data_IF_026625541361
#
_entry.id   IF_026625541361
#
_cell.length_a   1.000
_cell.length_b   1.000
_cell.length_c   1.000
_cell.angle_alpha   90.00
_cell.angle_beta   90.00
_cell.angle_gamma   90.00
#
_symmetry.space_group_name_H-M   'P 1'
#
loop_
_entity.id
_entity.type
_entity.pdbx_description
1 polymer ?
#
# COMPACT_ATOMS: atom_id res chain seq x y z
N UNK A 1 13.35 41.76 28.26
CA UNK A 1 12.79 40.84 27.16
C UNK A 1 12.91 40.90 25.89
N UNK A 2 13.75 40.50 25.35
CA UNK A 2 14.28 40.53 23.87
C UNK A 2 13.66 38.77 23.58
N UNK A 3 13.16 38.37 22.21
CA UNK A 3 12.97 37.30 21.74
C UNK A 3 13.92 36.25 21.28
N UNK A 4 14.21 34.95 21.39
CA UNK A 4 14.72 34.06 20.53
C UNK A 4 14.00 32.96 20.14
N UNK A 5 13.60 33.64 18.98
CA UNK A 5 12.72 32.46 17.72
C UNK A 5 14.00 31.61 17.37
N UNK A 6 14.57 30.51 17.69
CA UNK A 6 15.39 29.66 17.20
C UNK A 6 14.35 28.58 16.27
N UNK A 7 13.82 29.09 15.29
CA UNK A 7 13.39 28.55 14.26
C UNK A 7 14.37 27.24 13.50
N UNK A 8 14.73 25.91 13.84
CA UNK A 8 15.54 25.31 13.51
C UNK A 8 15.32 25.33 11.65
N UNK A 9 16.31 25.29 11.30
CA UNK A 9 16.29 24.89 9.93
C UNK A 9 15.77 23.43 9.51
N UNK A 10 14.37 23.37 8.53
CA UNK A 10 13.95 22.29 8.42
C UNK A 10 14.81 21.29 7.26
N UNK A 11 15.73 20.24 8.24
CA UNK A 11 16.42 20.17 6.76
C UNK A 11 15.61 18.83 5.92
N UNK A 12 15.83 19.62 4.88
CA UNK A 12 15.63 18.99 3.83
C UNK A 12 16.16 17.56 3.74
N UNK A 13 15.96 16.39 3.57
CA UNK A 13 16.42 15.21 3.62
C UNK A 13 16.70 15.13 2.00
N UNK A 14 17.80 14.79 2.14
CA UNK A 14 18.21 14.94 0.85
C UNK A 14 17.97 13.05 0.30
N UNK A 15 16.64 13.29 -1.01
CA UNK A 15 16.38 12.12 -1.12
C UNK A 15 16.79 11.54 -2.26
N UNK A 16 17.75 10.55 -1.66
CA UNK A 16 18.44 9.76 -3.24
C UNK A 16 18.11 8.69 -4.06
N UNK A 17 17.06 8.39 -3.92
CA UNK A 17 16.08 7.71 -4.93
C UNK A 17 14.16 8.27 -4.57
N UNK A 18 13.55 8.67 -5.91
CA UNK A 18 12.27 9.03 -5.39
C UNK A 18 11.47 8.19 -6.49
N UNK A 19 10.39 8.19 -6.77
CA UNK A 19 9.11 6.83 -7.42
C UNK A 19 8.35 7.97 -7.30
N UNK A 20 7.66 7.26 -8.90
CA UNK A 20 6.38 8.24 -9.68
C UNK A 20 5.36 6.77 -9.79
N UNK A 21 4.07 7.37 -9.35
CA UNK A 21 3.03 6.32 -9.90
C UNK A 21 2.49 7.11 -11.06
N UNK A 22 2.59 6.46 -12.48
CA UNK A 22 2.05 6.90 -13.59
C UNK A 22 0.85 5.81 -14.30
N UNK A 23 0.01 6.84 -14.05
CA UNK A 23 -1.58 5.78 -15.48
C UNK A 23 -1.43 5.48 -16.14
N UNK A 24 -1.29 4.12 -16.91
CA UNK A 24 -1.57 4.09 -18.37
C UNK A 24 -2.80 3.41 -18.35
N UNK A 25 -3.76 4.00 -19.88
CA UNK A 25 -4.80 3.74 -20.42
C UNK A 25 -4.92 2.42 -20.71
N UNK A 26 -4.26 1.94 -21.47
CA UNK A 26 -4.01 1.03 -22.25
C UNK A 26 -2.89 -0.35 -21.09
N UNK A 27 -3.35 -1.52 -21.22
CA UNK A 27 -3.02 -2.39 -20.69
C UNK A 27 -1.58 -3.16 -21.66
N UNK A 28 -1.46 -2.82 -22.71
CA UNK A 28 -0.66 -3.49 -23.90
C UNK A 28 0.98 -2.43 -23.34
N UNK A 29 0.01 -0.73 -23.43
CA UNK A 29 1.18 -0.47 -23.21
C UNK A 29 1.87 -0.73 -22.22
N UNK A 30 0.75 -0.42 -20.63
CA UNK A 30 1.76 -0.23 -19.85
C UNK A 30 2.66 -2.00 -19.33
N UNK A 31 2.55 -2.89 -20.21
CA UNK A 31 2.73 -4.34 -20.14
C UNK A 31 4.29 -3.86 -20.92
N UNK A 32 3.98 -3.13 -22.50
CA UNK A 32 5.28 -2.70 -22.67
C UNK A 32 6.43 -1.93 -22.05
N UNK A 33 5.99 -1.00 -21.32
CA UNK A 33 6.66 -0.31 -20.39
C UNK A 33 7.69 -0.85 -18.93
N UNK A 34 6.62 -2.36 -18.53
CA UNK A 34 6.72 -2.89 -17.62
C UNK A 34 8.32 -3.51 -18.10
N UNK A 35 8.08 -3.87 -19.53
CA UNK A 35 9.35 -5.24 -19.90
C UNK A 35 10.62 -4.16 -20.30
N UNK A 36 9.93 -2.87 -20.98
CA UNK A 36 11.02 -2.26 -21.74
C UNK A 36 11.67 -1.13 -20.68
N UNK A 37 10.97 -0.81 -19.60
CA UNK A 37 10.89 0.39 -18.72
C UNK A 37 10.39 1.60 -19.68
N UNK A 38 10.96 2.91 -19.09
CA UNK A 38 10.55 4.05 -19.41
C UNK A 38 11.63 5.31 -19.20
N UNK A 39 11.13 5.74 -20.48
CA UNK A 39 12.53 6.74 -21.35
C UNK A 39 12.55 8.30 -21.00
N UNK A 40 12.96 8.57 -19.50
CA UNK A 40 12.85 9.93 -19.14
C UNK A 40 14.16 10.82 -19.14
N UNK A 41 14.17 12.02 -19.75
CA UNK A 41 14.97 12.82 -19.62
C UNK A 41 16.64 12.39 -20.17
N UNK A 42 16.41 11.57 -21.16
CA UNK A 42 17.30 10.61 -21.79
C UNK A 42 18.09 9.30 -21.26
N UNK A 43 17.34 9.11 -19.95
CA UNK A 43 17.48 7.90 -19.10
C UNK A 43 15.96 6.62 -19.14
N UNK A 44 16.84 5.58 -19.33
CA UNK A 44 16.05 4.52 -19.09
C UNK A 44 15.55 4.28 -17.56
N UNK A 45 14.33 4.23 -16.73
CA UNK A 45 13.72 4.11 -16.04
C UNK A 45 12.87 2.82 -15.63
N UNK A 46 13.08 1.46 -14.97
CA UNK A 46 12.49 0.40 -14.87
C UNK A 46 10.88 1.01 -14.03
N UNK A 47 9.89 0.02 -14.54
CA UNK A 47 8.78 0.34 -14.42
C UNK A 47 8.44 -1.11 -13.54
N UNK A 48 7.21 -0.82 -12.76
CA UNK A 48 6.76 -2.23 -11.96
C UNK A 48 5.28 -1.57 -12.24
N UNK A 49 4.45 -2.92 -11.71
CA UNK A 49 3.30 -3.11 -11.38
C UNK A 49 3.02 -2.24 -10.43
N UNK A 50 2.36 -1.20 -9.71
CA UNK A 50 1.77 -0.60 -8.58
C UNK A 50 1.03 -1.06 -7.72
N UNK A 51 1.44 -1.69 -6.59
CA UNK A 51 0.52 -2.40 -5.59
C UNK A 51 0.11 -1.10 -5.00
N UNK A 52 -1.39 -0.97 -4.43
CA UNK A 52 -1.33 -0.13 -3.19
C UNK A 52 -0.95 -1.08 -2.32
N UNK A 53 -0.53 -0.13 -1.28
CA UNK A 53 -0.46 -0.06 0.53
C UNK A 53 -1.32 -0.92 0.81
N UNK A 54 -1.53 -2.20 1.77
CA UNK A 54 -2.49 -2.63 2.47
C UNK A 54 -2.79 -1.92 3.34
N UNK A 55 -3.50 -2.51 4.21
CA UNK A 55 -3.82 -2.01 5.38
C UNK A 55 -2.73 -2.24 6.29
N UNK A 56 -1.87 -3.45 6.45
CA UNK A 56 -0.62 -3.58 6.82
C UNK A 56 0.33 -2.98 6.23
N UNK A 57 0.45 -2.17 5.52
CA UNK A 57 1.33 -1.64 4.89
C UNK A 57 2.15 -0.66 5.37
N UNK A 58 3.93 -0.19 6.83
CA UNK A 58 3.72 0.39 7.69
C UNK A 58 4.65 1.80 7.23
N UNK A 59 4.37 2.68 7.38
CA UNK A 59 5.42 4.14 7.01
C UNK A 59 6.26 4.42 8.26
N UNK A 60 7.61 4.07 7.72
CA UNK A 60 8.61 4.58 8.73
C UNK A 60 8.72 6.27 8.89
N UNK A 61 8.22 6.86 8.28
CA UNK A 61 8.38 8.12 8.70
C UNK A 61 7.24 8.60 9.81
N UNK A 62 5.80 8.70 9.22
CA UNK A 62 4.83 9.27 10.34
C UNK A 62 4.91 7.94 11.47
N UNK A 63 5.28 6.61 11.06
CA UNK A 63 5.13 5.53 11.58
C UNK A 63 3.74 5.47 12.04
N UNK A 64 2.55 5.01 11.01
CA UNK A 64 1.51 4.95 10.57
C UNK A 64 1.51 3.78 9.97
N UNK A 65 0.01 3.12 10.24
CA UNK A 65 -0.22 2.35 9.28
C UNK A 65 -1.35 2.31 7.97
N UNK A 66 -1.46 1.52 7.67
CA UNK A 66 -2.26 1.35 6.45
C UNK A 66 -2.31 2.14 4.87
N UNK A 67 -1.25 2.90 5.14
CA UNK A 67 -0.74 4.14 3.65
C UNK A 67 0.80 4.06 3.43
N UNK A 68 0.99 4.28 1.84
CA UNK A 68 2.50 4.68 1.77
C UNK A 68 2.53 5.93 1.51
N UNK A 69 3.97 6.33 1.16
CA UNK A 69 4.58 7.73 0.88
C UNK A 69 3.56 8.92 0.47
N UNK A 70 3.25 8.26 -0.89
CA UNK A 70 2.41 9.06 -1.61
C UNK A 70 0.79 9.78 -0.89
N UNK A 71 0.72 9.17 -0.04
CA UNK A 71 -0.67 9.31 0.75
C UNK A 71 -0.48 9.60 2.20
N UNK A 72 0.41 9.56 2.55
CA UNK A 72 1.01 10.23 4.11
C UNK A 72 0.74 11.69 4.51
N UNK A 73 -0.84 11.80 5.08
CA UNK A 73 -0.96 13.59 5.05
C UNK A 73 0.05 13.68 6.66
N UNK A 74 1.09 12.93 7.21
CA UNK A 74 2.04 13.82 7.88
C UNK A 74 3.68 13.41 7.18
N UNK A 75 4.04 13.28 6.51
CA UNK A 75 4.86 13.20 5.89
C UNK A 75 5.77 14.12 6.02
N UNK A 76 5.61 15.27 6.54
CA UNK A 76 6.42 16.52 7.01
C UNK A 76 6.18 16.50 8.06
N UNK A 77 5.85 15.85 9.37
CA UNK A 77 5.90 15.57 10.93
C UNK A 77 5.67 14.47 11.03
N UNK A 78 7.61 13.74 10.83
CA UNK A 78 7.91 12.21 11.28
C UNK A 78 7.56 12.22 12.54
N UNK A 79 7.52 11.12 12.78
CA UNK A 79 7.32 10.66 14.37
C UNK A 79 8.47 9.62 14.44
N UNK A 80 9.18 10.08 15.55
CA UNK A 80 9.91 8.56 16.23
C UNK A 80 9.43 7.25 17.29
N UNK A 81 9.62 6.24 16.04
CA UNK A 81 8.91 5.27 16.18
C UNK A 81 9.17 4.46 18.15
N UNK A 82 10.16 4.85 18.30
CA UNK A 82 10.47 4.64 19.88
C UNK A 82 10.21 5.25 20.52
N UNK A 83 9.05 6.55 20.82
CA UNK A 83 8.28 7.24 21.59
C UNK A 83 7.83 8.25 21.27
N UNK A 84 7.56 8.20 20.33
CA UNK A 84 6.44 8.74 19.44
C UNK A 84 6.65 10.11 18.93
N UNK A 85 8.11 10.61 19.45
CA UNK A 85 8.28 12.75 19.47
C UNK A 85 8.22 12.87 18.52
N UNK A 86 8.15 14.08 17.65
CA UNK A 86 8.14 14.78 16.72
C UNK A 86 9.84 14.97 15.90
N UNK A 87 10.42 13.69 15.28
CA UNK A 87 11.84 13.50 14.53
C UNK A 87 11.72 11.98 14.30
N UNK A 88 12.68 11.87 13.09
CA UNK A 88 12.96 10.62 12.31
C UNK A 88 13.58 9.70 13.52
N UNK A 89 13.03 8.45 13.48
CA UNK A 89 14.00 7.40 14.22
C UNK A 89 15.54 6.98 14.11
N UNK A 90 15.67 7.52 12.84
CA UNK A 90 17.51 7.90 13.22
C UNK A 90 17.71 8.97 13.69
N UNK A 91 17.39 9.86 13.82
CA UNK A 91 17.89 11.31 14.46
C UNK A 91 17.77 10.37 16.23
N UNK A 92 17.13 9.54 16.67
CA UNK A 92 17.22 9.91 17.90
C UNK A 92 18.26 9.77 18.62
N UNK A 93 18.46 10.64 20.18
CA UNK A 93 19.11 11.00 20.78
C UNK A 93 18.41 9.95 22.25
N UNK A 94 19.78 9.53 22.99
CA UNK A 94 18.79 9.46 24.10
C UNK A 94 18.82 11.04 25.37
N UNK A 95 18.02 11.29 26.06
CA UNK A 95 17.99 12.47 26.81
C UNK A 95 18.92 12.24 28.20
N UNK A 96 19.21 10.75 28.01
CA UNK A 96 19.85 10.57 29.30
C UNK A 96 21.12 11.17 29.17
N UNK A 97 22.38 12.07 29.98
CA UNK A 97 23.42 13.17 30.02
C UNK A 97 24.74 11.94 29.94
N UNK A 98 25.45 11.68 29.22
CA UNK A 98 26.65 10.40 28.97
C UNK A 98 25.94 9.06 28.48
N UNK A 99 24.84 9.33 27.86
CA UNK A 99 24.67 8.32 26.80
C UNK A 99 25.28 7.61 25.71
N UNK A 100 26.13 6.89 25.74
CA UNK A 100 26.88 7.00 24.56
C UNK A 100 26.49 5.98 23.33
N UNK A 101 25.14 5.70 23.54
CA UNK A 101 24.92 4.53 22.74
C UNK A 101 24.25 5.88 21.23
N UNK A 102 24.68 4.58 20.28
CA UNK A 102 24.62 5.64 18.53
C UNK A 102 23.12 6.03 18.92
N UNK A 103 22.82 7.26 17.51
CA UNK A 103 21.77 7.63 17.13
C UNK A 103 20.86 6.40 16.77
N UNK A 104 19.48 6.73 16.57
CA UNK A 104 18.35 5.82 16.57
C UNK A 104 18.96 4.19 17.03
N UNK A 105 19.48 4.34 18.27
CA UNK A 105 19.39 2.67 18.80
C UNK A 105 18.85 2.72 20.18
N UNK A 106 18.15 1.77 20.32
CA UNK A 106 17.38 1.83 21.79
C UNK A 106 18.29 1.33 22.79
N UNK A 107 18.00 2.24 23.83
CA UNK A 107 18.89 1.92 25.49
C UNK A 107 17.60 1.64 26.35
N UNK A 108 18.84 1.84 27.36
CA UNK A 108 18.14 1.38 28.82
C UNK A 108 17.31 2.54 29.03
N UNK A 109 17.39 3.71 29.18
CA UNK A 109 17.14 5.04 29.57
C UNK A 109 16.02 5.12 28.67
N UNK A 110 15.54 4.43 27.27
CA UNK A 110 14.48 4.52 26.72
C UNK A 110 12.97 4.30 27.32
N UNK A 111 12.38 5.60 27.65
CA UNK A 111 10.53 4.78 28.20
C UNK A 111 10.21 5.05 26.73
N UNK A 112 9.44 3.78 26.15
CA UNK A 112 8.96 3.25 24.99
C UNK A 112 7.58 4.04 25.23
N UNK A 113 7.30 4.45 24.25
CA UNK A 113 6.30 5.14 23.64
C UNK A 113 5.24 5.00 22.28
N UNK A 114 4.34 4.43 22.05
CA UNK A 114 3.59 4.32 20.93
C UNK A 114 3.23 5.49 20.40
N UNK A 115 3.59 6.15 18.98
CA UNK A 115 3.10 7.05 18.13
C UNK A 115 1.39 6.80 17.51
N UNK A 116 1.45 5.66 17.29
CA UNK A 116 -0.31 5.16 17.24
C UNK A 116 -1.67 5.14 18.11
N UNK A 117 -0.98 4.85 19.57
CA UNK A 117 -1.63 4.41 20.56
C UNK A 117 -1.50 5.20 22.11
N UNK A 118 0.00 5.70 22.63
CA UNK A 118 0.46 6.22 23.28
C UNK A 118 0.33 5.25 24.29
N UNK A 119 0.47 3.94 24.27
CA UNK A 119 1.01 2.25 24.64
C UNK A 119 2.50 2.02 25.21
N UNK A 120 2.86 1.88 26.24
CA UNK A 120 3.98 1.58 26.78
C UNK A 120 5.09 0.53 25.66
N UNK A 121 4.55 0.45 24.33
CA UNK A 121 5.55 -0.07 23.66
C UNK A 121 5.57 0.16 22.26
N UNK A 122 6.45 0.05 21.50
CA UNK A 122 7.33 0.37 19.98
C UNK A 122 5.66 0.38 18.85
N UNK A 123 5.84 1.41 17.88
CA UNK A 123 4.47 1.15 17.41
C UNK A 123 4.63 0.13 16.05
N UNK A 124 5.27 -0.76 15.98
CA UNK A 124 5.88 -1.91 15.15
C UNK A 124 5.82 -3.00 16.06
N UNK A 125 5.23 -3.32 16.93
CA UNK A 125 5.30 -4.46 17.79
C UNK A 125 3.97 -4.66 17.76
N UNK A 126 3.73 -6.34 17.72
CA UNK A 126 2.23 -6.80 18.43
C UNK A 126 1.76 -6.48 19.57
N UNK A 127 2.68 -6.13 20.13
CA UNK A 127 1.21 -5.57 21.23
C UNK A 127 0.37 -4.31 21.03
N UNK A 128 1.00 -3.39 19.88
CA UNK A 128 0.45 -2.74 19.25
C UNK A 128 -1.02 -2.71 18.70
N UNK A 129 -2.20 -2.36 19.63
CA UNK A 129 -3.23 -2.46 18.27
C UNK A 129 -3.95 -1.88 17.49
N UNK A 130 -2.81 -0.88 16.91
CA UNK A 130 -3.21 -0.28 15.68
C UNK A 130 -2.62 -1.62 14.75
N UNK A 131 -1.53 -2.21 14.99
CA UNK A 131 -0.88 -3.05 14.16
C UNK A 131 -1.70 -4.14 14.45
N UNK A 132 -2.68 -5.13 15.11
CA UNK A 132 -3.16 -6.20 15.25
C UNK A 132 -4.33 -5.85 14.29
N UNK A 133 -5.03 -4.49 14.48
CA UNK A 133 -5.84 -4.23 13.50
C UNK A 133 -5.85 -4.30 12.15
N UNK A 134 -4.92 -3.66 11.76
CA UNK A 134 -4.28 -3.43 10.37
C UNK A 134 -3.60 -4.83 9.84
N UNK A 135 -3.11 -5.39 10.83
CA UNK A 135 -2.86 -7.11 10.05
C UNK A 135 -4.41 -7.62 9.76
N UNK A 136 -5.25 -7.89 11.00
CA UNK A 136 -6.90 -8.20 10.74
C UNK A 136 -7.57 -7.81 9.52
N UNK A 137 -7.20 -6.41 9.30
CA UNK A 137 -7.78 -5.52 7.83
C UNK A 137 -7.68 -6.57 7.05
N UNK A 138 -6.14 -6.89 6.84
CA UNK A 138 -5.26 -6.99 5.47
C UNK A 138 -5.59 -8.51 5.17
N UNK A 139 -5.76 -9.32 6.32
CA UNK A 139 -6.44 -10.54 6.00
C UNK A 139 -7.71 -11.12 5.66
N UNK A 140 -8.73 -10.07 6.32
CA UNK A 140 -10.14 -9.71 5.91
C UNK A 140 -10.04 -9.72 4.37
N UNK A 141 -9.38 -8.48 3.57
CA UNK A 141 -9.55 -8.05 2.49
C UNK A 141 -8.92 -9.12 1.42
N UNK A 142 -7.92 -9.67 2.22
CA UNK A 142 -7.35 -11.51 1.00
C UNK A 142 -8.48 -11.88 1.02
N UNK A 143 -9.08 -12.73 2.30
CA UNK A 143 -10.54 -13.30 1.79
C UNK A 143 -11.46 -12.86 1.07
N UNK A 144 -12.15 -11.54 1.18
CA UNK A 144 -13.02 -11.27 0.55
C UNK A 144 -12.38 -10.95 -0.77
N UNK A 145 -11.59 -10.88 -1.40
CA UNK A 145 -10.69 -10.96 -2.65
C UNK A 145 -10.78 -12.05 -3.44
N UNK A 146 -10.42 -13.59 -2.59
CA UNK A 146 -10.84 -14.77 -3.04
C UNK A 146 -11.78 -15.34 -3.07
N UNK A 147 -12.81 -14.72 -2.05
CA UNK A 147 -14.22 -14.91 -2.25
C UNK A 147 -14.92 -14.48 -3.89
N UNK A 148 -14.59 -13.22 -3.81
CA UNK A 148 -15.23 -12.56 -5.23
C UNK A 148 -14.74 -13.07 -6.97
N UNK A 149 -13.10 -13.18 -6.78
CA UNK A 149 -12.79 -14.05 -8.03
C UNK A 149 -13.20 -15.56 -8.10
N UNK A 150 -13.49 -16.11 -6.93
CA UNK A 150 -14.38 -17.38 -6.81
C UNK A 150 -16.03 -17.08 -7.48
N UNK A 151 -16.93 -16.05 -7.23
CA UNK A 151 -17.83 -15.87 -7.60
C UNK A 151 -17.64 -15.70 -9.05
N UNK A 152 -17.02 -14.48 -9.36
CA UNK A 152 -16.78 -14.06 -10.41
C UNK A 152 -17.07 -15.30 -11.48
N UNK A 153 -15.77 -15.81 -11.04
CA UNK A 153 -15.13 -17.66 -11.89
C UNK A 153 -16.60 -17.93 -12.59
N UNK A 154 -17.46 -18.50 -11.41
CA UNK A 154 -18.81 -19.10 -11.31
C UNK A 154 -19.65 -18.72 -12.41
N UNK A 155 -19.70 -17.51 -12.38
CA UNK A 155 -20.48 -16.66 -13.34
C UNK A 155 -19.93 -16.44 -14.53
N UNK A 156 -18.83 -16.16 -14.80
CA UNK A 156 -18.43 -16.72 -16.48
C UNK A 156 -18.88 -17.71 -16.39
N UNK A 157 -18.77 -19.13 -15.85
CA UNK A 157 -18.87 -20.77 -16.50
C UNK A 157 -20.56 -20.60 -16.55
N UNK A 158 -21.53 -19.79 -15.79
CA UNK A 158 -22.90 -20.23 -15.84
C UNK A 158 -23.05 -19.33 -17.15
N UNK A 159 -22.83 -18.69 -17.44
CA UNK A 159 -22.99 -17.32 -18.61
C UNK A 159 -22.33 -17.79 -19.95
N UNK A 160 -21.63 -18.85 -20.18
CA UNK A 160 -20.90 -19.67 -21.07
C UNK A 160 -22.00 -21.17 -21.47
N UNK A 161 -22.45 -21.42 -20.53
CA UNK A 161 -23.37 -22.67 -20.44
C UNK A 161 -24.78 -22.31 -20.97
N UNK A 162 -25.14 -21.28 -20.64
CA UNK A 162 -26.49 -20.20 -21.27
C UNK A 162 -26.38 -20.24 -22.74
N UNK A 163 -25.41 -19.55 -22.63
CA UNK A 163 -25.15 -19.17 -24.38
C UNK A 163 -25.12 -20.56 -24.99
N UNK A 164 -24.22 -21.23 -24.52
CA UNK A 164 -24.15 -22.59 -25.43
C UNK A 164 -25.78 -23.47 -25.43
N UNK A 165 -26.43 -23.41 -24.50
CA UNK A 165 -27.85 -23.34 -24.33
C UNK A 165 -29.07 -22.87 -25.57
N UNK A 166 -28.86 -21.66 -25.69
CA UNK A 166 -29.25 -21.15 -26.36
C UNK A 166 -29.54 -21.06 -28.21
N UNK A 167 -27.70 -21.34 -28.31
CA UNK A 167 -27.36 -21.55 -29.70
C UNK A 167 -28.35 -22.74 -30.24
N UNK A 168 -28.36 -23.81 -29.25
CA UNK A 168 -29.25 -25.07 -29.69
C UNK A 168 -30.86 -25.77 -30.20
N UNK A 169 -31.55 -24.25 -29.07
CA UNK A 169 -32.69 -24.06 -29.51
C UNK A 169 -33.08 -23.38 -31.11
N UNK A 170 -32.41 -22.59 -31.59
CA UNK A 170 -32.46 -21.67 -32.93
C UNK A 170 -32.16 -22.61 -33.75
N UNK A 171 -31.33 -23.55 -33.74
CA UNK A 171 -30.61 -24.44 -34.87
C UNK A 171 -31.79 -25.60 -34.80
N UNK A 172 -33.37 -25.84 -34.23
CA UNK A 172 -34.14 -26.53 -34.58
C UNK A 172 -35.37 -26.17 -35.08
N UNK A 173 -35.59 -24.89 -35.70
CA UNK A 173 -36.77 -24.42 -35.78
C UNK A 173 -36.84 -24.27 -37.18
N UNK A 174 -35.80 -24.40 -38.28
CA UNK A 174 -35.42 -24.72 -39.95
C UNK A 174 -36.34 -26.22 -40.40
N UNK A 175 -36.27 -27.26 -39.90
CA UNK A 175 -36.77 -28.97 -40.74
C UNK A 175 -37.85 -28.98 -40.14
N UNK A 176 -39.36 -28.23 -40.70
CA UNK A 176 -40.81 -28.53 -40.53
C UNK A 176 -42.01 -27.81 -41.14
N UNK A 177 -41.58 -27.12 -42.35
CA UNK A 177 -42.30 -26.76 -43.72
C UNK A 177 -41.87 -26.78 -45.16
N UNK A 178 -41.80 -28.25 -45.43
CA UNK A 178 -41.96 -29.10 -47.03
C UNK A 178 -42.58 -30.39 -46.29
N UNK A 179 -44.25 -30.68 -46.53
CA UNK A 179 -44.14 -31.25 -47.56
C UNK A 179 -46.12 -31.15 -46.98
N UNK A 180 -47.12 -30.40 -48.23
CA UNK A 180 -48.07 -30.65 -48.33
C UNK A 180 -48.55 -30.38 -48.96
N UNK A 181 -48.54 -30.71 -50.76
CA UNK A 181 -48.48 -30.32 -51.33
C UNK A 181 -48.71 -31.34 -52.96
N UNK A 182 -49.34 -32.73 -52.94
CA UNK A 182 -49.88 -33.21 -54.01
C UNK A 182 -50.25 -34.68 -54.18
#
# INVERSE_FOLDING_TARGET
MAPTTGSTPAQVLKVSHSSVIITIRSENDAEKIRQKGLWIYGKDHTADRYVQPGPDAFYDICCGWGHGAHRCENAEKPSCMLYGEVHSTKQHRCPNIGCKLGVGKVCQHLKRKCSNSGGAHIARLNECPKKRDAVKAARERIRQQGQASQENQSQDEQQLRQEKQGSKVNSTQDVEEKDTEM
#
